data_IF_668116577601
#
_entry.id   IF_668116577601
#
_cell.length_a   1.000
_cell.length_b   1.000
_cell.length_c   1.000
_cell.angle_alpha   90.00
_cell.angle_beta   90.00
_cell.angle_gamma   90.00
#
_symmetry.space_group_name_H-M   'P 1'
#
loop_
_entity.id
_entity.type
_entity.pdbx_description
1 polymer ?
#
# COMPACT_ATOMS: atom_id res chain seq x y z
N UNK A 1 -36.82 -1.85 9.37
CA UNK A 1 -36.77 -2.39 8.28
C UNK A 1 -35.33 -2.84 7.99
N UNK A 2 -34.68 -3.39 7.99
CA UNK A 2 -33.02 -3.98 8.24
C UNK A 2 -32.91 -4.38 6.65
N UNK A 3 -31.85 -2.94 6.57
CA UNK A 3 -31.17 -3.65 5.45
C UNK A 3 -30.57 -4.79 5.29
N UNK A 4 -30.52 -5.79 4.97
CA UNK A 4 -29.56 -6.48 4.53
C UNK A 4 -28.92 -6.10 3.36
N UNK A 5 -27.15 -5.33 3.96
CA UNK A 5 -26.43 -5.58 3.23
C UNK A 5 -25.72 -6.12 2.24
N UNK A 6 -26.59 -6.45 1.50
CA UNK A 6 -25.79 -7.82 1.00
C UNK A 6 -24.02 -8.06 0.91
N UNK A 7 -23.20 -8.48 0.91
CA UNK A 7 -22.59 -9.44 0.73
C UNK A 7 -21.84 -9.89 -0.19
N UNK A 8 -21.51 -8.33 -1.77
CA UNK A 8 -21.17 -9.01 -3.01
C UNK A 8 -19.86 -9.49 -2.97
N UNK A 9 -19.43 -11.11 -2.98
CA UNK A 9 -18.17 -11.92 -3.08
C UNK A 9 -18.47 -11.42 -4.99
N UNK A 10 -16.81 -11.55 -5.21
CA UNK A 10 -16.37 -11.36 -6.86
C UNK A 10 -15.46 -12.59 -6.36
N UNK A 11 -15.02 -12.85 -7.93
CA UNK A 11 -13.73 -13.34 -8.13
C UNK A 11 -13.01 -12.80 -8.51
N UNK A 12 -11.82 -13.46 -7.73
CA UNK A 12 -10.82 -12.54 -8.23
C UNK A 12 -9.67 -12.23 -9.05
N UNK A 13 -9.31 -11.54 -9.62
CA UNK A 13 -8.64 -11.50 -11.01
C UNK A 13 -7.25 -12.06 -10.76
N UNK A 14 -6.93 -12.81 -12.18
CA UNK A 14 -5.59 -13.38 -12.09
C UNK A 14 -4.34 -12.40 -11.99
N UNK A 15 -3.27 -13.50 -11.93
CA UNK A 15 -1.87 -12.41 -11.83
C UNK A 15 -1.88 -11.30 -12.56
N UNK A 16 -0.84 -10.02 -12.34
CA UNK A 16 -0.92 -9.03 -13.24
C UNK A 16 -0.71 -8.53 -14.41
N UNK A 17 -0.12 -10.08 -15.14
CA UNK A 17 0.55 -10.24 -16.72
C UNK A 17 -0.72 -10.90 -17.25
N UNK A 18 -1.50 -11.34 -16.86
CA UNK A 18 -2.73 -12.20 -16.92
C UNK A 18 -3.47 -11.37 -18.05
N UNK A 19 -4.21 -11.98 -19.08
CA UNK A 19 -4.91 -11.36 -20.29
C UNK A 19 -6.34 -10.32 -19.71
N UNK A 20 -7.15 -11.28 -18.44
CA UNK A 20 -8.41 -11.06 -17.73
C UNK A 20 -8.12 -9.68 -16.90
N UNK A 21 -6.82 -9.78 -16.62
CA UNK A 21 -6.31 -8.57 -15.67
C UNK A 21 -6.10 -6.78 -16.44
N UNK A 22 -5.63 -7.41 -17.87
CA UNK A 22 -5.30 -6.60 -18.30
C UNK A 22 -6.72 -5.69 -19.28
N UNK A 23 -7.44 -6.81 -19.28
CA UNK A 23 -8.32 -6.67 -20.39
C UNK A 23 -9.75 -5.87 -19.15
N UNK A 24 -9.14 -6.47 -17.93
CA UNK A 24 -10.25 -5.82 -16.77
C UNK A 24 -9.62 -4.39 -16.23
N UNK A 25 -8.25 -4.10 -16.72
CA UNK A 25 -7.38 -2.76 -16.01
C UNK A 25 -8.10 -2.05 -17.62
N UNK A 26 -8.35 -2.53 -18.97
CA UNK A 26 -8.57 -1.49 -20.03
C UNK A 26 -10.25 -1.11 -20.00
N UNK A 27 -11.16 -1.48 -18.99
CA UNK A 27 -12.80 -1.43 -18.98
C UNK A 27 -12.87 -0.47 -18.01
N UNK A 28 -11.99 -0.44 -16.60
CA UNK A 28 -12.04 0.21 -15.76
C UNK A 28 -11.57 1.60 -16.72
N UNK A 29 -10.44 1.42 -17.47
CA UNK A 29 -10.30 2.94 -18.18
C UNK A 29 -11.22 3.49 -18.75
N UNK A 30 -11.58 2.94 -19.97
CA UNK A 30 -12.72 2.68 -20.71
C UNK A 30 -14.14 3.03 -20.36
N UNK A 31 -14.43 3.04 -18.90
CA UNK A 31 -15.67 2.87 -17.89
C UNK A 31 -16.09 3.85 -17.76
N UNK A 32 -15.68 5.33 -18.14
CA UNK A 32 -16.16 6.63 -18.13
C UNK A 32 -17.25 6.99 -19.32
N UNK A 33 -16.74 6.44 -20.41
CA UNK A 33 -17.49 6.33 -22.02
C UNK A 33 -18.89 5.21 -22.14
N UNK A 34 -18.43 4.28 -21.37
CA UNK A 34 -19.62 3.09 -20.91
C UNK A 34 -20.74 3.93 -20.16
N UNK A 35 -19.87 4.73 -18.98
CA UNK A 35 -20.84 4.67 -17.76
C UNK A 35 -21.61 6.04 -18.07
N UNK A 36 -22.18 6.72 -18.97
CA UNK A 36 -22.09 7.38 -19.48
C UNK A 36 -23.43 7.99 -19.49
N UNK A 37 -24.36 7.13 -19.43
CA UNK A 37 -25.41 6.72 -18.97
C UNK A 37 -26.12 6.80 -17.27
N UNK A 38 -25.17 6.58 -16.86
CA UNK A 38 -24.94 6.39 -15.05
C UNK A 38 -25.70 7.76 -14.02
N UNK A 39 -26.74 8.19 -14.92
CA UNK A 39 -27.12 9.57 -14.51
C UNK A 39 -27.43 9.50 -12.77
N UNK A 40 -26.63 10.25 -12.25
CA UNK A 40 -27.20 10.68 -10.40
C UNK A 40 -28.13 9.64 -9.35
N UNK A 41 -28.29 9.14 -9.99
CA UNK A 41 -29.32 7.60 -8.72
C UNK A 41 -28.25 7.18 -8.20
N UNK A 42 -27.03 6.80 -9.23
CA UNK A 42 -26.29 6.21 -8.33
C UNK A 42 -25.19 6.55 -7.22
N UNK A 43 -25.17 8.01 -7.64
CA UNK A 43 -24.52 8.51 -6.52
C UNK A 43 -24.64 8.96 -5.19
N UNK A 44 -25.97 8.39 -5.59
CA UNK A 44 -26.90 8.37 -3.77
C UNK A 44 -26.81 7.02 -3.21
N UNK A 45 -26.73 5.80 -4.12
CA UNK A 45 -26.16 4.48 -3.46
C UNK A 45 -25.17 4.48 -2.45
N UNK A 46 -25.64 4.00 -1.34
CA UNK A 46 -24.80 3.62 0.04
C UNK A 46 -23.66 2.90 -1.20
N UNK A 47 -22.39 3.15 -0.94
CA UNK A 47 -21.10 2.14 -1.37
C UNK A 47 -21.36 0.85 -1.16
N UNK A 48 -21.70 -0.23 -1.79
CA UNK A 48 -21.72 -1.39 -1.66
C UNK A 48 -20.42 -2.05 -1.23
N UNK A 49 -20.72 -2.65 0.18
CA UNK A 49 -19.28 -3.44 0.93
C UNK A 49 -18.64 -4.53 0.29
N UNK A 50 -17.88 -4.51 -0.37
CA UNK A 50 -17.29 -5.20 -1.73
C UNK A 50 -15.75 -5.88 -0.92
N UNK A 51 -16.09 -7.18 -0.75
CA UNK A 51 -15.24 -7.81 0.04
C UNK A 51 -14.56 -8.82 -1.09
N UNK A 52 -13.09 -8.50 -1.35
CA UNK A 52 -12.73 -9.67 -2.10
C UNK A 52 -12.21 -10.55 -1.37
N UNK A 53 -12.20 -12.27 -1.52
CA UNK A 53 -11.31 -13.02 -0.44
C UNK A 53 -10.74 -13.66 -1.81
N UNK A 54 -9.34 -14.10 -1.63
CA UNK A 54 -8.47 -14.87 -2.32
C UNK A 54 -7.40 -15.60 -1.37
N UNK A 55 -6.93 -16.75 -1.62
CA UNK A 55 -6.09 -17.36 -1.07
C UNK A 55 -4.79 -16.61 -1.62
N UNK A 56 -3.64 -16.40 -1.14
CA UNK A 56 -2.82 -15.24 -0.94
C UNK A 56 -1.38 -16.32 -1.31
N UNK A 57 -1.12 -16.74 -2.49
CA UNK A 57 0.01 -17.41 -2.81
C UNK A 57 1.56 -16.58 -3.09
N UNK A 58 2.20 -16.30 -2.37
CA UNK A 58 3.47 -16.10 -2.22
C UNK A 58 4.41 -17.16 -3.31
N UNK A 59 3.97 -16.39 -4.57
CA UNK A 59 5.42 -16.94 -5.72
C UNK A 59 6.50 -16.82 -5.67
N UNK A 60 7.56 -17.35 -5.21
CA UNK A 60 8.65 -17.33 -5.62
C UNK A 60 9.53 -16.55 -6.36
N UNK A 61 8.99 -16.45 -7.67
CA UNK A 61 9.23 -15.39 -9.10
C UNK A 61 9.18 -14.14 -8.73
N UNK A 62 7.97 -14.09 -8.28
CA UNK A 62 7.11 -12.50 -7.97
C UNK A 62 7.84 -12.20 -6.71
N UNK A 63 8.75 -12.57 -5.81
CA UNK A 63 9.35 -12.33 -5.03
C UNK A 63 10.82 -12.40 -5.66
N UNK A 64 11.42 -12.82 -6.68
CA UNK A 64 12.56 -12.86 -7.15
C UNK A 64 12.32 -10.90 -7.52
N UNK A 65 11.64 -11.35 -8.82
CA UNK A 65 11.25 -9.89 -9.27
C UNK A 65 10.92 -8.99 -8.42
N UNK A 66 10.83 -8.59 -7.62
CA UNK A 66 10.29 -7.67 -6.43
C UNK A 66 11.31 -7.00 -6.02
N UNK A 67 12.69 -7.89 -5.77
CA UNK A 67 13.28 -7.76 -4.99
C UNK A 67 14.52 -7.23 -5.93
N UNK A 68 14.76 -7.63 -6.95
CA UNK A 68 15.36 -7.36 -8.30
C UNK A 68 15.13 -5.74 -8.41
N UNK A 69 14.08 -5.25 -8.63
CA UNK A 69 13.24 -4.11 -8.74
C UNK A 69 13.62 -3.57 -7.93
N UNK A 70 13.86 -3.88 -6.19
CA UNK A 70 13.67 -3.07 -5.10
C UNK A 70 15.34 -3.10 -5.06
N UNK A 71 16.20 -3.60 -6.25
CA UNK A 71 17.65 -3.38 -5.78
C UNK A 71 17.94 -3.87 -4.59
N UNK A 72 17.62 -5.04 -3.91
CA UNK A 72 17.14 -6.01 -2.64
C UNK A 72 18.56 -6.91 -2.82
N UNK A 73 19.74 -6.74 -2.76
CA UNK A 73 20.58 -8.06 -2.79
C UNK A 73 20.84 -8.92 -1.98
N UNK A 74 20.23 -10.09 -1.84
CA UNK A 74 20.39 -11.37 -1.19
C UNK A 74 19.44 -11.44 -0.06
N UNK A 75 17.92 -11.08 0.09
CA UNK A 75 16.60 -11.10 0.75
C UNK A 75 17.22 -12.45 1.16
N UNK A 76 17.71 -13.67 2.44
CA UNK A 76 17.04 -13.94 2.65
C UNK A 76 15.45 -15.09 2.79
N UNK A 77 15.18 -15.62 2.10
CA UNK A 77 13.87 -16.09 1.55
C UNK A 77 13.13 -16.03 3.14
N UNK A 78 13.87 -16.59 3.92
CA UNK A 78 13.10 -16.43 5.51
C UNK A 78 13.11 -14.75 6.07
N UNK A 79 12.74 -13.78 5.20
CA UNK A 79 12.77 -12.52 5.90
C UNK A 79 12.40 -11.62 4.56
N UNK A 80 11.06 -11.58 4.59
CA UNK A 80 10.43 -10.79 3.07
C UNK A 80 9.94 -9.36 3.45
N UNK A 81 10.13 -8.55 3.27
CA UNK A 81 10.23 -7.13 3.09
C UNK A 81 8.82 -6.84 3.51
N UNK A 82 8.43 -5.85 4.29
CA UNK A 82 7.04 -6.07 5.00
C UNK A 82 6.29 -4.81 4.44
N UNK A 83 6.74 -4.34 3.20
CA UNK A 83 5.74 -3.79 1.97
C UNK A 83 5.67 -4.89 1.03
N UNK A 84 5.90 -6.15 0.52
CA UNK A 84 5.74 -7.06 -0.46
C UNK A 84 4.18 -7.47 -0.50
N UNK A 85 3.15 -7.76 0.57
CA UNK A 85 1.87 -7.70 0.77
C UNK A 85 1.03 -6.68 -0.33
N UNK A 86 1.48 -5.75 0.57
CA UNK A 86 0.82 -4.53 -0.38
C UNK A 86 0.64 -4.11 -1.72
N UNK A 87 2.45 -4.88 -2.10
CA UNK A 87 2.54 -4.75 -3.56
C UNK A 87 2.22 -5.57 -4.43
N UNK A 88 1.93 -6.87 -3.79
CA UNK A 88 1.47 -7.99 -4.49
C UNK A 88 -0.13 -8.33 -4.44
N UNK A 89 -0.54 -7.57 -3.94
CA UNK A 89 -1.96 -7.49 -3.57
C UNK A 89 -2.72 -6.38 -4.69
N UNK A 90 -1.78 -5.45 -4.93
CA UNK A 90 -2.20 -4.51 -5.91
C UNK A 90 -3.19 -4.73 -6.96
N UNK A 91 -3.08 -5.61 -7.45
CA UNK A 91 -3.86 -6.28 -9.00
C UNK A 91 -5.54 -5.85 -8.29
N UNK A 92 -5.77 -6.23 -6.98
CA UNK A 92 -6.91 -6.55 -6.13
C UNK A 92 -7.76 -5.21 -6.20
N UNK A 93 -7.21 -3.90 -5.63
CA UNK A 93 -7.63 -2.85 -5.74
C UNK A 93 -8.10 -2.49 -6.51
N UNK A 94 -7.91 -2.96 -8.27
CA UNK A 94 -9.00 -2.24 -9.35
C UNK A 94 -10.10 -3.04 -9.33
N UNK A 95 -10.28 -4.08 -8.92
CA UNK A 95 -11.52 -5.09 -8.57
C UNK A 95 -12.34 -4.55 -7.74
N UNK A 96 -11.81 -4.03 -6.81
CA UNK A 96 -12.85 -2.71 -5.85
C UNK A 96 -13.03 -1.66 -6.96
N UNK A 97 -12.15 -0.82 -7.30
CA UNK A 97 -12.82 0.15 -7.77
C UNK A 97 -13.39 -0.20 -8.49
N UNK A 98 -13.46 -1.30 -9.57
CA UNK A 98 -14.23 -1.54 -11.04
C UNK A 98 -15.38 -2.17 -10.54
N UNK A 99 -16.16 -2.34 -9.17
CA UNK A 99 -17.01 -2.79 -8.45
C UNK A 99 -17.61 -2.03 -7.81
N UNK A 100 -17.29 -0.20 -7.20
CA UNK A 100 -17.82 -0.09 -5.88
C UNK A 100 -18.71 1.47 -6.86
N UNK A 101 -19.28 1.00 -8.03
CA UNK A 101 -20.06 1.67 -8.77
C UNK A 101 -19.73 3.17 -8.68
N UNK A 102 -18.52 3.71 -8.87
CA UNK A 102 -18.07 5.22 -9.41
C UNK A 102 -18.00 5.76 -10.33
N UNK A 103 -18.47 6.93 -10.77
CA UNK A 103 -18.61 7.61 -11.89
C UNK A 103 -17.21 7.94 -12.72
N UNK A 104 -16.26 8.23 -11.95
CA UNK A 104 -14.72 8.41 -12.24
C UNK A 104 -14.25 7.28 -13.26
N UNK A 105 -13.12 7.91 -13.66
CA UNK A 105 -12.23 6.95 -14.54
C UNK A 105 -10.86 6.88 -13.23
N UNK A 106 -10.26 5.65 -12.77
CA UNK A 106 -9.56 5.14 -12.34
C UNK A 106 -8.16 5.29 -13.08
N UNK A 107 -8.23 5.71 -14.17
CA UNK A 107 -6.31 6.11 -14.89
C UNK A 107 -6.04 7.21 -13.97
N UNK A 108 -6.58 8.12 -13.54
CA UNK A 108 -5.77 9.37 -12.82
C UNK A 108 -5.90 9.04 -11.21
N UNK A 109 -6.04 7.67 -10.49
CA UNK A 109 -6.12 7.14 -9.15
C UNK A 109 -4.32 7.68 -8.34
N UNK A 110 -4.36 8.17 -7.28
CA UNK A 110 -3.42 8.48 -6.49
C UNK A 110 -3.64 7.74 -5.13
N UNK A 111 -2.53 7.14 -4.82
CA UNK A 111 -2.33 7.04 -3.46
C UNK A 111 -1.92 8.30 -2.06
N UNK A 112 -2.78 8.50 -1.28
CA UNK A 112 -2.56 9.53 -0.53
C UNK A 112 -1.82 8.89 0.67
N UNK A 113 -2.46 7.99 1.14
CA UNK A 113 -1.54 6.85 2.33
C UNK A 113 -1.76 5.81 2.55
N UNK A 114 -0.44 4.88 3.35
CA UNK A 114 -0.84 3.85 3.17
C UNK A 114 -0.25 3.35 4.48
N UNK A 115 -0.75 2.58 5.63
CA UNK A 115 -0.68 2.12 6.90
C UNK A 115 -0.60 0.67 6.50
N UNK A 116 0.90 0.53 7.09
CA UNK A 116 0.85 -1.00 7.05
C UNK A 116 1.13 -1.65 8.68
N UNK A 117 0.50 -2.68 9.20
CA UNK A 117 1.18 -3.62 10.42
C UNK A 117 1.68 -4.90 9.75
N UNK A 118 2.74 -5.17 10.45
CA UNK A 118 3.07 -6.32 10.90
C UNK A 118 3.09 -6.90 12.03
N UNK A 119 2.47 -8.21 12.19
CA UNK A 119 2.25 -8.48 13.47
C UNK A 119 3.20 -10.20 13.79
N UNK A 120 3.87 -10.77 12.80
CA UNK A 120 4.42 -12.18 12.30
C UNK A 120 5.04 -11.84 11.28
N UNK A 121 5.78 -12.65 11.00
CA UNK A 121 7.26 -12.93 9.99
C UNK A 121 6.48 -13.37 9.36
N UNK A 122 6.53 -13.10 7.97
CA UNK A 122 6.00 -13.99 6.43
C UNK A 122 7.00 -14.56 6.28
N UNK A 123 7.27 -15.76 6.29
CA UNK A 123 8.48 -16.96 5.56
C UNK A 123 7.70 -17.33 4.35
N UNK A 124 8.68 -17.90 3.69
CA UNK A 124 8.67 -18.26 2.04
C UNK A 124 9.94 -19.92 2.64
N UNK A 125 9.89 -20.62 3.41
CA UNK A 125 10.45 -21.28 3.47
C UNK A 125 9.14 -22.65 2.94
N UNK A 126 9.14 -23.25 1.78
CA UNK A 126 8.79 -24.31 1.17
C UNK A 126 8.78 -25.22 1.69
N UNK A 127 8.10 -26.14 2.20
CA UNK A 127 8.32 -27.31 2.65
C UNK A 127 9.68 -27.95 1.63
N UNK A 128 10.59 -28.19 1.94
CA UNK A 128 11.90 -29.10 1.57
C UNK A 128 11.09 -30.63 2.34
N UNK A 129 11.13 -31.51 1.38
CA UNK A 129 10.32 -32.53 1.68
C UNK A 129 11.18 -33.62 3.14
N UNK A 130 11.78 -32.88 3.81
CA UNK A 130 12.81 -33.26 4.74
C UNK A 130 12.66 -32.80 6.17
N UNK A 131 11.73 -32.38 6.59
CA UNK A 131 11.54 -31.59 8.05
C UNK A 131 9.86 -32.04 8.04
N UNK A 132 9.99 -32.43 9.44
CA UNK A 132 8.62 -33.02 9.78
C UNK A 132 7.60 -31.13 10.08
N UNK A 133 8.34 -30.78 9.49
CA UNK A 133 7.67 -29.36 9.72
C UNK A 133 5.93 -29.12 9.45
N UNK A 134 4.98 -28.82 9.94
CA UNK A 134 4.08 -28.32 9.41
C UNK A 134 3.78 -27.87 8.21
N UNK A 135 2.71 -27.94 7.21
CA UNK A 135 2.87 -27.35 5.65
C UNK A 135 2.69 -25.66 6.32
N UNK A 136 3.19 -24.86 5.50
CA UNK A 136 3.51 -23.39 5.42
C UNK A 136 1.48 -22.97 5.18
N UNK A 137 1.74 -22.46 6.65
CA UNK A 137 0.09 -22.18 6.70
C UNK A 137 -0.68 -21.49 5.65
N UNK A 138 -1.63 -22.02 4.42
CA UNK A 138 -2.21 -21.17 3.37
C UNK A 138 -1.93 -19.82 4.19
N UNK A 139 -1.89 -18.51 3.57
CA UNK A 139 -2.46 -17.76 3.49
C UNK A 139 -3.98 -16.63 2.99
N UNK A 140 -5.21 -16.41 3.61
CA UNK A 140 -5.62 -15.89 3.12
C UNK A 140 -5.66 -14.03 2.95
N UNK A 141 -5.83 -13.92 1.91
CA UNK A 141 -6.26 -12.35 1.69
C UNK A 141 -7.33 -11.99 1.55
N UNK A 142 -8.44 -11.04 2.85
CA UNK A 142 -9.48 -10.31 2.67
C UNK A 142 -8.95 -9.25 2.37
N UNK A 143 -9.49 -8.27 1.31
CA UNK A 143 -9.34 -6.70 1.00
C UNK A 143 -11.26 -6.17 0.85
N UNK A 144 -11.33 -5.63 1.68
CA UNK A 144 -12.55 -4.65 1.91
C UNK A 144 -12.73 -3.44 1.48
N UNK A 145 -13.30 -3.01 0.15
CA UNK A 145 -13.42 -1.39 0.34
C UNK A 145 -14.60 -1.10 1.33
N UNK A 146 -13.85 -0.13 2.55
CA UNK A 146 -14.71 -0.03 4.15
C UNK A 146 -14.82 1.49 3.71
N UNK A 147 -14.26 2.81 3.01
CA UNK A 147 -15.06 4.16 3.39
C UNK A 147 -14.89 4.62 1.48
N UNK A 148 -15.84 5.06 0.92
CA UNK A 148 -15.97 6.01 -0.15
C UNK A 148 -16.47 7.46 0.78
N UNK A 149 -15.79 8.34 0.23
CA UNK A 149 -15.92 9.80 0.58
C UNK A 149 -15.66 10.73 -0.24
N UNK A 150 -16.85 11.69 -0.41
CA UNK A 150 -16.88 12.78 -1.52
C UNK A 150 -16.62 13.90 -0.71
N UNK A 151 -15.39 14.27 -1.84
CA UNK A 151 -14.29 15.95 -1.27
C UNK A 151 -14.69 16.79 -2.03
N UNK A 152 -14.00 18.13 -2.57
CA UNK A 152 -14.92 19.18 -3.10
C UNK A 152 -14.11 18.82 -4.65
N UNK A 153 -13.08 18.51 -4.66
CA UNK A 153 -12.00 17.79 -6.07
C UNK A 153 -11.73 16.42 -6.18
N UNK A 154 -12.74 15.68 -5.57
CA UNK A 154 -12.04 14.36 -5.40
C UNK A 154 -12.58 13.40 -4.81
N UNK A 155 -12.84 12.09 -5.03
CA UNK A 155 -13.52 11.35 -4.23
C UNK A 155 -12.46 10.28 -3.66
N UNK A 156 -12.47 10.04 -2.63
CA UNK A 156 -11.59 9.50 -1.44
C UNK A 156 -11.95 7.87 -0.96
N UNK A 157 -11.10 6.53 -0.86
CA UNK A 157 -11.45 5.71 -0.93
C UNK A 157 -10.67 4.67 0.08
N UNK A 158 -11.15 4.02 1.38
CA UNK A 158 -10.41 3.41 2.26
C UNK A 158 -10.45 2.00 1.77
N UNK A 159 -9.42 1.65 2.01
CA UNK A 159 -9.50 -0.36 1.90
C UNK A 159 -8.45 -0.57 2.78
N UNK A 160 -9.03 -1.64 3.36
CA UNK A 160 -8.57 -2.63 4.54
C UNK A 160 -8.19 -3.96 3.69
N UNK A 161 -6.61 -4.22 3.84
CA UNK A 161 -6.57 -5.40 3.11
C UNK A 161 -5.88 -6.30 4.66
N UNK A 162 -6.36 -7.49 4.61
CA UNK A 162 -6.01 -8.32 5.75
C UNK A 162 -5.14 -9.48 5.42
N UNK A 163 -3.86 -9.66 5.60
CA UNK A 163 -3.71 -11.42 5.38
C UNK A 163 -3.55 -12.24 6.95
N UNK A 164 -4.28 -13.44 7.03
CA UNK A 164 -4.42 -14.44 7.94
C UNK A 164 -4.41 -15.36 7.43
N UNK A 165 -3.39 -16.23 8.53
CA UNK A 165 -3.25 -17.69 8.84
C UNK A 165 -4.43 -18.65 9.64
N UNK A 166 -4.27 -19.95 10.04
CA UNK A 166 -4.93 -20.62 10.70
C UNK A 166 -4.99 -20.26 12.11
N UNK A 167 -3.92 -19.36 12.47
CA UNK A 167 -3.41 -18.65 13.83
C UNK A 167 -3.70 -17.22 14.10
N UNK A 168 -4.19 -16.89 13.05
CA UNK A 168 -4.98 -15.27 12.79
C UNK A 168 -3.99 -14.43 11.87
N UNK A 169 -4.85 -12.88 12.06
CA UNK A 169 -3.93 -12.16 11.72
C UNK A 169 -2.16 -11.67 11.79
N UNK A 170 -1.39 -12.25 9.92
CA UNK A 170 -0.20 -11.96 10.12
C UNK A 170 0.17 -10.39 9.82
N UNK A 171 -0.53 -9.97 8.73
CA UNK A 171 -0.12 -9.15 8.22
C UNK A 171 -1.61 -7.67 7.91
N UNK A 172 -1.43 -6.69 8.01
CA UNK A 172 -2.80 -5.50 7.55
C UNK A 172 -2.24 -4.39 6.99
N UNK A 173 -3.20 -4.26 6.10
CA UNK A 173 -3.32 -2.95 5.83
C UNK A 173 -4.29 -1.64 5.16
N UNK A 174 -4.45 -0.60 6.21
CA UNK A 174 -5.48 0.54 5.14
C UNK A 174 -4.40 1.44 4.07
N UNK A 175 -5.29 1.74 3.10
CA UNK A 175 -4.28 2.23 2.00
C UNK A 175 -5.72 3.23 1.67
N UNK A 176 -5.58 4.48 1.29
CA UNK A 176 -5.90 5.79 1.16
C UNK A 176 -5.47 5.88 -0.30
N UNK A 177 -6.88 6.13 -1.10
CA UNK A 177 -7.06 6.31 -2.71
C UNK A 177 -7.84 7.94 -2.99
N UNK A 178 -6.97 8.32 -3.99
CA UNK A 178 -8.38 9.40 -4.42
C UNK A 178 -8.31 9.38 -5.79
N UNK A 179 -9.13 9.65 -6.09
CA UNK A 179 -9.78 9.98 -7.51
C UNK A 179 -9.92 11.17 -7.97
N UNK A 180 -9.44 12.18 -8.79
CA UNK A 180 -10.37 13.40 -9.44
C UNK A 180 -11.56 13.27 -9.53
N UNK A 181 -12.10 13.98 -9.01
CA UNK A 181 -13.58 14.03 -9.20
C UNK A 181 -14.39 15.33 -9.10
N UNK A 182 -14.55 16.59 -10.18
CA UNK A 182 -15.73 17.60 -9.35
C UNK A 182 -17.03 17.14 -9.40
N UNK A 183 -17.95 17.35 -8.38
CA UNK A 183 -19.22 17.49 -8.17
C UNK A 183 -19.98 18.44 -8.99
N UNK A 184 -20.62 18.30 -9.95
CA UNK A 184 -21.69 19.28 -10.61
C UNK A 184 -22.27 20.22 -10.00
N UNK A 185 -23.14 19.03 -8.79
CA UNK A 185 -24.13 19.26 -7.88
C UNK A 185 -23.74 18.26 -6.46
N UNK A 186 -24.05 19.34 -5.25
CA UNK A 186 -23.23 18.54 -3.77
C UNK A 186 -24.74 18.32 -3.16
N UNK A 187 -24.76 17.11 -3.93
CA UNK A 187 -25.93 15.97 -3.23
C UNK A 187 -25.55 15.12 -2.36
N UNK A 188 -24.30 15.37 -1.60
CA UNK A 188 -23.63 14.46 -0.04
C UNK A 188 -22.74 15.51 -0.32
N UNK A 189 -22.71 16.02 1.54
CA UNK A 189 -21.88 16.80 2.36
C UNK A 189 -20.71 16.72 2.26
N UNK A 190 -19.52 17.72 1.82
CA UNK A 190 -18.08 17.38 1.84
C UNK A 190 -17.74 17.27 3.06
N UNK A 191 -16.66 15.67 2.84
CA UNK A 191 -16.26 15.67 4.45
C UNK A 191 -14.47 16.05 3.99
N UNK A 192 -14.27 15.72 5.42
CA UNK A 192 -12.63 16.46 5.24
C UNK A 192 -11.86 14.69 5.11
N UNK A 193 -11.21 14.80 4.81
CA UNK A 193 -10.28 13.31 4.57
C UNK A 193 -9.67 12.33 5.63
N UNK A 194 -10.15 11.49 5.32
CA UNK A 194 -10.52 10.52 6.76
C UNK A 194 -9.02 10.22 7.24
N UNK A 195 -7.84 10.84 6.70
CA UNK A 195 -6.34 10.31 6.93
C UNK A 195 -5.95 11.30 7.43
N UNK A 196 -5.71 11.22 9.13
CA UNK A 196 -4.58 11.91 10.31
C UNK A 196 -3.70 11.68 9.98
N UNK A 197 -2.61 12.05 9.63
CA UNK A 197 -1.49 11.43 9.75
C UNK A 197 -0.87 12.16 11.68
N UNK A 198 -0.32 11.56 11.91
CA UNK A 198 -0.16 12.03 13.39
C UNK A 198 1.54 12.39 13.34
N UNK A 199 1.12 13.73 13.56
CA UNK A 199 2.19 14.80 13.35
C UNK A 199 3.17 14.80 14.93
N UNK A 200 2.30 14.70 15.72
CA UNK A 200 2.75 14.40 16.91
C UNK A 200 4.09 13.57 17.51
N UNK A 201 3.70 12.33 16.83
CA UNK A 201 4.83 11.22 16.42
C UNK A 201 6.11 11.84 15.41
N UNK A 202 5.48 11.94 14.85
CA UNK A 202 6.69 13.30 13.63
C UNK A 202 7.48 14.29 14.10
N UNK A 203 6.71 14.63 15.27
CA UNK A 203 7.37 16.00 16.25
C UNK A 203 8.17 15.80 17.33
N UNK A 204 8.54 14.19 17.59
CA UNK A 204 9.31 13.92 18.56
C UNK A 204 10.78 13.90 18.28
N UNK A 205 11.15 14.42 19.18
CA UNK A 205 12.53 15.29 18.37
C UNK A 205 13.48 14.28 17.65
N UNK A 206 13.41 14.81 16.79
CA UNK A 206 13.87 14.17 15.11
C UNK A 206 15.89 14.55 15.43
N UNK A 207 16.86 13.78 15.95
CA UNK A 207 18.02 13.60 16.30
C UNK A 207 18.76 12.65 15.17
N UNK A 208 19.55 12.76 14.51
CA UNK A 208 20.62 12.32 13.69
C UNK A 208 20.19 11.73 12.97
N UNK A 209 20.23 12.99 11.84
CA UNK A 209 19.54 12.86 10.37
C UNK A 209 20.72 12.17 9.23
N UNK A 210 19.82 10.46 9.00
CA UNK A 210 20.59 9.92 7.75
C UNK A 210 20.15 10.55 6.43
N UNK A 211 20.94 10.46 5.67
CA UNK A 211 20.64 10.89 4.10
C UNK A 211 21.30 9.69 3.15
N UNK A 212 20.47 9.05 2.51
CA UNK A 212 21.45 7.92 1.81
C UNK A 212 20.30 8.42 -0.06
N UNK A 213 21.01 8.17 -0.78
CA UNK A 213 20.00 8.34 -2.33
C UNK A 213 20.26 7.18 -2.95
N UNK A 214 18.92 6.90 -3.85
CA UNK A 214 18.57 5.91 -4.95
C UNK A 214 17.59 6.53 -6.13
N UNK A 215 17.94 5.60 -6.78
CA UNK A 215 17.12 6.22 -8.00
C UNK A 215 16.06 4.74 -8.75
N UNK A 216 14.93 5.01 -9.16
CA UNK A 216 13.94 3.97 -10.43
C UNK A 216 14.94 4.34 -11.22
N UNK A 217 15.30 2.90 -12.20
CA UNK A 217 15.80 2.88 -13.07
C UNK A 217 14.25 2.13 -14.12
N UNK A 218 14.75 2.13 -15.42
CA UNK A 218 13.26 1.88 -16.38
C UNK A 218 13.44 0.23 -15.97
N UNK A 219 14.38 -0.40 -15.79
CA UNK A 219 14.44 -1.77 -15.55
C UNK A 219 13.92 -1.95 -14.54
N UNK A 220 14.12 -1.58 -13.12
CA UNK A 220 13.69 -1.39 -12.23
C UNK A 220 11.98 -1.41 -12.24
N UNK A 221 11.65 0.08 -12.36
CA UNK A 221 10.00 0.02 -13.05
C UNK A 221 9.37 -0.68 -14.24
N UNK A 222 10.26 -1.83 -14.90
CA UNK A 222 9.32 -2.99 -15.34
C UNK A 222 8.92 -3.95 -14.79
N UNK A 223 10.60 -4.92 -13.98
CA UNK A 223 10.13 -5.52 -13.12
C UNK A 223 9.19 -5.75 -12.03
N UNK A 224 8.96 -4.07 -11.64
CA UNK A 224 7.85 -3.84 -10.00
C UNK A 224 6.34 -3.72 -11.75
N UNK A 225 6.48 -3.59 -12.37
CA UNK A 225 4.76 -3.80 -13.00
C UNK A 225 4.80 -5.06 -13.65
N UNK A 226 5.59 -6.34 -13.72
CA UNK A 226 4.83 -7.40 -13.87
C UNK A 226 4.42 -8.04 -12.19
N UNK A 227 4.92 -7.07 -10.83
CA UNK A 227 4.48 -8.01 -9.69
C UNK A 227 2.81 -6.88 -9.44
N UNK A 228 2.74 -5.62 -9.68
CA UNK A 228 2.12 -4.44 -9.80
C UNK A 228 1.87 -4.20 -10.73
N UNK A 229 0.06 -4.11 -10.58
CA UNK A 229 -0.90 -3.69 -11.52
C UNK A 229 -0.83 -2.43 -11.77
N UNK A 230 -0.78 -1.86 -10.70
CA UNK A 230 -1.13 -0.75 -10.45
C UNK A 230 -0.16 0.40 -10.35
N UNK A 231 0.05 0.96 -11.43
CA UNK A 231 0.96 2.36 -11.84
C UNK A 231 -0.21 3.65 -10.86
N UNK A 232 0.38 3.54 -9.81
CA UNK A 232 -0.09 4.88 -8.64
C UNK A 232 1.15 5.54 -8.73
N UNK A 233 1.24 6.14 -9.95
CA UNK A 233 2.29 7.69 -10.34
C UNK A 233 2.13 8.58 -9.93
N UNK A 234 0.89 8.78 -9.10
CA UNK A 234 0.45 10.39 -8.61
C UNK A 234 0.29 11.33 -10.08
N UNK A 235 -0.09 10.66 -11.04
CA UNK A 235 0.13 11.64 -12.21
C UNK A 235 -1.10 11.90 -13.09
N UNK A 236 -1.45 13.44 -13.24
CA UNK A 236 -2.42 13.65 -14.38
C UNK A 236 -2.24 12.75 -15.88
N UNK A 237 -1.27 12.34 -16.20
CA UNK A 237 -0.45 11.95 -17.35
C UNK A 237 0.25 10.27 -17.29
N UNK A 238 -0.39 10.25 -18.32
CA UNK A 238 0.31 8.45 -19.02
C UNK A 238 1.38 8.73 -19.13
N UNK A 239 2.42 9.30 -18.41
CA UNK A 239 3.76 9.34 -19.04
C UNK A 239 4.97 8.29 -18.16
N UNK A 240 5.30 7.58 -19.94
CA UNK A 240 5.72 6.31 -19.68
C UNK A 240 6.91 6.49 -18.84
N UNK A 241 7.53 7.23 -18.42
CA UNK A 241 8.95 7.91 -17.72
C UNK A 241 9.15 7.96 -15.95
N UNK A 242 7.04 7.33 -15.29
CA UNK A 242 7.17 7.80 -13.89
C UNK A 242 7.61 6.67 -12.55
N UNK A 243 8.13 7.03 -11.91
CA UNK A 243 8.64 6.16 -10.87
C UNK A 243 6.98 5.84 -10.06
N UNK A 244 6.86 4.75 -9.72
CA UNK A 244 5.53 4.13 -8.93
C UNK A 244 5.75 4.71 -7.70
N UNK A 245 5.12 5.04 -6.63
CA UNK A 245 4.89 6.03 -5.57
C UNK A 245 5.27 4.75 -4.27
N UNK A 246 4.70 3.53 -5.15
CA UNK A 246 4.67 2.44 -4.09
C UNK A 246 5.94 1.69 -4.21
N UNK A 247 6.74 2.12 -5.38
CA UNK A 247 7.75 1.18 -5.41
C UNK A 247 8.82 2.12 -4.80
N UNK A 248 8.77 3.57 -4.57
CA UNK A 248 9.41 4.37 -3.89
C UNK A 248 9.04 4.06 -2.48
N UNK A 249 7.93 3.90 -1.79
CA UNK A 249 7.81 3.65 -0.66
C UNK A 249 8.80 2.29 0.04
N UNK A 250 8.47 1.55 -1.10
CA UNK A 250 9.02 -0.26 -1.05
C UNK A 250 10.30 -0.31 -0.79
N UNK A 251 11.17 0.70 -1.96
CA UNK A 251 12.66 0.53 -1.61
C UNK A 251 12.81 1.43 -0.50
N UNK A 252 12.80 2.48 -0.33
CA UNK A 252 12.89 3.13 0.97
C UNK A 252 12.70 2.61 2.38
N UNK A 253 11.64 1.78 2.60
CA UNK A 253 11.68 1.09 3.36
C UNK A 253 12.27 -0.02 3.76
N UNK A 254 12.61 -1.00 2.56
CA UNK A 254 13.74 -1.74 1.76
C UNK A 254 14.78 -1.61 2.11
N UNK A 255 15.14 -0.33 2.33
CA UNK A 255 16.75 0.04 2.58
C UNK A 255 16.70 -0.21 3.83
N UNK A 256 15.86 0.33 4.58
CA UNK A 256 15.83 0.82 6.14
C UNK A 256 16.61 -0.58 6.54
N UNK A 257 15.13 -1.50 6.44
CA UNK A 257 15.23 -3.30 6.28
C UNK A 257 16.36 -3.49 6.33
N UNK A 258 16.92 -3.58 5.42
CA UNK A 258 18.45 -4.26 5.23
C UNK A 258 19.59 -3.50 6.04
N UNK A 259 19.60 -2.56 6.39
CA UNK A 259 20.43 -1.63 7.35
C UNK A 259 19.89 -1.89 8.74
N UNK A 260 19.11 -2.83 9.04
CA UNK A 260 18.70 -3.40 10.26
C UNK A 260 18.32 -2.32 11.08
N UNK A 261 17.42 -0.90 10.79
CA UNK A 261 16.88 0.22 11.23
C UNK A 261 15.42 0.19 11.46
N UNK A 262 14.75 -0.83 10.73
CA UNK A 262 13.74 -1.06 11.24
C UNK A 262 12.97 -1.51 12.81
N UNK A 263 12.59 -1.11 13.55
CA UNK A 263 11.90 -1.66 14.39
C UNK A 263 11.30 -3.25 14.47
N UNK A 264 11.87 -4.05 16.02
CA UNK A 264 11.27 -4.52 15.91
C UNK A 264 9.30 -4.85 16.04
N UNK A 265 9.47 -6.54 15.57
CA UNK A 265 8.07 -6.77 14.98
C UNK A 265 7.09 -7.25 16.37
N UNK A 266 5.93 -6.59 16.88
CA UNK A 266 4.99 -6.16 16.08
C UNK A 266 5.19 -5.12 15.50
N UNK A 267 5.48 -4.40 13.98
CA UNK A 267 6.00 -3.23 13.50
C UNK A 267 4.79 -2.48 12.88
N UNK A 268 4.77 -1.28 12.95
CA UNK A 268 3.65 -0.27 11.99
C UNK A 268 4.49 0.60 11.28
N UNK A 269 4.14 0.70 9.85
CA UNK A 269 4.79 1.67 9.19
C UNK A 269 3.48 2.51 8.53
N UNK A 270 3.55 4.00 8.82
CA UNK A 270 2.66 4.94 8.14
C UNK A 270 3.17 5.84 7.45
N UNK A 271 2.84 6.00 6.01
CA UNK A 271 2.70 6.77 4.95
C UNK A 271 2.21 7.51 4.37
N UNK A 272 2.59 8.83 4.76
CA UNK A 272 1.76 9.91 3.39
C UNK A 272 2.58 10.38 2.20
N UNK A 273 1.52 10.25 1.07
CA UNK A 273 2.34 11.02 -0.07
C UNK A 273 1.53 12.41 0.01
N UNK A 274 2.90 13.06 -0.74
CA UNK A 274 2.78 14.25 -1.10
C UNK A 274 1.27 14.73 -1.78
N UNK A 275 0.40 15.76 -1.16
CA UNK A 275 -0.74 16.13 -2.39
C UNK A 275 -0.57 17.10 -3.43
N UNK A 276 0.85 17.87 -3.44
CA UNK A 276 1.11 18.46 -3.98
C UNK A 276 2.21 17.99 -5.22
N UNK A 277 2.68 17.09 -4.88
CA UNK A 277 3.40 16.03 -5.53
C UNK A 277 3.03 15.99 -7.43
N UNK A 278 3.59 16.34 -8.58
CA UNK A 278 2.98 15.87 -9.80
C UNK A 278 3.66 14.44 -10.28
N UNK A 279 5.27 14.82 -10.49
CA UNK A 279 5.54 13.17 -11.00
C UNK A 279 6.68 12.99 -10.59
N UNK A 280 7.28 12.06 -10.30
CA UNK A 280 8.43 11.34 -9.92
C UNK A 280 9.03 10.78 -11.48
N UNK A 281 10.25 11.49 -11.58
CA UNK A 281 10.14 10.70 -12.86
C UNK A 281 11.41 9.52 -12.84
N UNK A 282 11.94 8.50 -13.81
CA UNK A 282 12.78 8.00 -13.86
C UNK A 282 13.94 7.73 -13.91
N UNK A 283 15.06 7.33 -12.82
CA UNK A 283 16.42 7.98 -13.07
C UNK A 283 16.55 9.37 -12.61
N UNK A 284 15.63 9.99 -12.03
CA UNK A 284 15.76 11.11 -11.17
C UNK A 284 16.15 10.68 -9.56
N UNK A 285 16.87 11.43 -9.10
CA UNK A 285 17.87 10.64 -7.87
C UNK A 285 16.88 11.11 -6.25
N UNK A 286 16.44 10.22 -5.70
CA UNK A 286 15.58 10.42 -4.37
C UNK A 286 16.35 10.50 -3.11
N UNK A 287 16.23 11.36 -2.43
CA UNK A 287 16.92 11.71 -1.10
C UNK A 287 15.98 10.91 0.05
N UNK A 288 16.52 9.52 0.27
CA UNK A 288 15.86 9.09 1.68
C UNK A 288 16.90 9.72 3.07
N UNK A 289 15.57 10.85 4.03
CA UNK A 289 15.83 11.21 4.89
C UNK A 289 15.39 10.53 6.12
N UNK A 290 16.12 9.60 7.18
CA UNK A 290 15.77 8.90 8.42
C UNK A 290 16.40 9.85 9.66
N UNK A 291 15.49 9.66 10.58
CA UNK A 291 15.51 9.95 11.97
C UNK A 291 15.48 9.07 13.09
N UNK A 292 16.16 9.26 14.08
CA UNK A 292 15.99 7.96 15.21
C UNK A 292 15.93 8.83 16.51
N UNK A 293 15.03 8.18 17.33
CA UNK A 293 15.02 8.65 18.93
C UNK A 293 15.86 9.09 19.04
N UNK A 294 16.25 10.42 20.16
CA UNK A 294 17.57 11.01 21.26
C UNK A 294 17.11 9.98 22.39
N UNK A 295 16.42 9.38 22.60
CA UNK A 295 17.02 8.22 24.03
C UNK A 295 17.74 7.18 23.82
N UNK A 296 17.58 6.47 22.45
CA UNK A 296 18.47 5.59 22.22
C UNK A 296 19.91 5.45 22.23
N UNK A 297 20.71 7.15 22.30
CA UNK A 297 22.19 7.43 22.84
C UNK A 297 22.43 6.93 24.22
N UNK A 298 22.03 6.01 25.02
CA UNK A 298 22.25 5.69 26.17
C UNK A 298 22.09 4.01 26.48
N UNK A 299 21.52 3.55 25.23
CA UNK A 299 21.21 1.98 25.30
C UNK A 299 22.21 1.48 23.98
N UNK A 300 23.38 0.65 24.42
CA UNK A 300 24.38 0.59 23.54
C UNK A 300 23.51 -1.09 22.27
N UNK A 301 22.24 -0.37 21.44
CA UNK A 301 21.68 -0.91 20.64
C UNK A 301 21.98 -0.26 19.51
N UNK A 302 21.82 -1.12 18.12
CA UNK A 302 21.12 -0.16 16.79
C UNK A 302 20.65 1.06 16.68
N UNK A 303 20.29 2.09 16.32
CA UNK A 303 19.25 3.32 16.72
C UNK A 303 18.36 3.03 15.96
N UNK A 304 17.14 2.72 15.97
CA UNK A 304 16.07 2.51 15.19
C UNK A 304 15.61 3.93 14.61
N UNK A 305 14.86 3.62 13.12
CA UNK A 305 14.23 4.68 12.99
C UNK A 305 12.87 4.79 13.67
N UNK A 306 12.97 6.13 13.26
CA UNK A 306 11.94 6.49 13.95
C UNK A 306 10.31 7.16 12.87
N UNK A 307 11.11 7.92 11.84
CA UNK A 307 10.61 8.41 11.06
C UNK A 307 11.54 8.62 9.74
N UNK A 308 10.76 8.56 8.60
CA UNK A 308 11.74 8.78 7.53
C UNK A 308 10.95 9.85 6.57
N UNK A 309 11.81 10.54 5.40
CA UNK A 309 11.05 11.20 4.12
C UNK A 309 11.70 10.79 2.98
N UNK A 310 10.86 10.93 1.71
CA UNK A 310 11.94 10.74 0.87
C UNK A 310 11.64 11.95 -0.02
N UNK A 311 12.52 12.74 -0.53
CA UNK A 311 12.89 14.22 -1.13
C UNK A 311 13.19 13.83 -2.20
N UNK A 312 12.72 14.57 -3.61
CA UNK A 312 13.05 14.89 -5.05
C UNK A 312 13.23 16.33 -5.60
N UNK A 313 14.81 17.03 -5.72
CA UNK A 313 15.16 18.33 -6.27
C UNK A 313 14.66 19.02 -5.25
N UNK A 314 14.42 18.91 -3.45
CA UNK A 314 13.93 19.75 -2.92
C UNK A 314 12.42 19.80 -2.56
N UNK A 315 11.37 19.04 -3.10
CA UNK A 315 10.56 18.15 -3.18
C UNK A 315 10.07 17.00 -2.08
N UNK A 316 9.25 17.38 -1.42
CA UNK A 316 8.97 16.14 -0.62
C UNK A 316 8.04 15.61 -1.45
N UNK A 317 8.54 13.86 -0.89
CA UNK A 317 7.79 12.99 -1.98
C UNK A 317 6.58 12.06 -1.18
N UNK A 318 7.30 12.16 -0.06
CA UNK A 318 6.41 11.49 0.97
C UNK A 318 6.87 11.53 2.09
N UNK A 319 6.06 11.41 3.70
CA UNK A 319 6.97 11.50 4.89
C UNK A 319 6.22 9.92 5.27
N UNK A 320 7.00 9.46 6.19
CA UNK A 320 6.43 8.46 7.06
C UNK A 320 6.85 8.15 8.47
N UNK A 321 6.31 7.49 9.29
CA UNK A 321 6.90 6.46 10.57
C UNK A 321 6.87 5.64 10.78
N UNK A 322 8.03 4.62 11.40
CA UNK A 322 8.04 3.53 12.20
C UNK A 322 7.89 2.99 13.66
N UNK A 323 7.03 2.24 14.17
CA UNK A 323 7.28 2.40 15.52
C UNK A 323 6.56 0.71 15.95
N UNK A 324 6.86 0.34 16.92
CA UNK A 324 6.39 -1.21 17.27
C UNK A 324 4.95 -0.72 17.71
N UNK A 325 4.03 -1.93 18.02
CA UNK A 325 3.01 -1.72 18.06
C UNK A 325 2.88 -2.39 19.39
N UNK A 326 2.83 -1.88 20.70
CA UNK A 326 2.32 -2.48 22.03
C UNK A 326 0.84 -2.57 22.42
N UNK A 327 0.62 -3.57 21.88
CA UNK A 327 -1.01 -3.72 22.59
C UNK A 327 0.01 -3.98 24.11
N UNK A 328 -0.90 -2.92 24.61
CA UNK A 328 -0.69 -3.07 26.22
C UNK A 328 -1.94 -4.51 26.19
N UNK A 329 -1.63 -5.67 26.38
CA UNK A 329 -2.81 -6.66 27.21
C UNK A 329 -2.19 -6.59 28.38
N UNK A 330 -3.03 -5.50 28.97
CA UNK A 330 -2.92 -5.60 30.48
C UNK A 330 -3.56 -6.69 30.62
N UNK A 331 -3.07 -8.09 30.77
CA UNK A 331 -3.20 -8.97 32.36
C UNK A 331 -3.40 -8.47 33.45
N UNK A 332 -4.42 -7.60 34.04
CA UNK A 332 -4.76 -8.08 34.50
C UNK A 332 -5.27 -9.39 35.52
N UNK A 333 -3.90 -10.57 35.92
CA UNK A 333 -4.62 -11.03 36.30
C UNK A 333 -5.31 -11.05 38.00
N UNK A 334 -6.73 -11.20 37.49
CA UNK A 334 -7.18 -11.37 38.79
C UNK A 334 -7.03 -12.73 39.31
#
# INVERSE_FOLDING_TARGET
MSRLCSILRYDVLPAPADLGTKEFRWRCWISPLIRRGWRNSIMLKPCPRITLQSPFFLISSDFAKLATSLSLPKLALEQLPFMFPQVAVSSLFLQLFGNSHFPASVRNIRCKAVTVVQLRPLNMSCPTKDEDLPPPSELTCVMVLTGKRFLESEIEFTIQTDLFDDHGTVWQSVTWFSIPYKQKMLLVPTSQSSFTFNNSVAAHAKANLWKETFKCSERNATEFKDVSVVDMTGTRTNEANAAPLLWILARATGMLQQQKRVPAQPLMCSCKFDEDLEVVSLNENLELQSWTNEEYLKQQTQPECVSFAVDTEGLRVMTGSLRTVGWNFSCDRK
#
